data_IF_621869540749
#
_entry.id   IF_621869540749
#
_cell.length_a   1.000
_cell.length_b   1.000
_cell.length_c   1.000
_cell.angle_alpha   90.00
_cell.angle_beta   90.00
_cell.angle_gamma   90.00
#
_symmetry.space_group_name_H-M   'P 1'
#
loop_
_entity.id
_entity.type
_entity.pdbx_description
1 polymer ?
#
# COMPACT_ATOMS: atom_id res chain seq x y z
N UNK A 1 -27.83 -8.93 29.24
CA UNK A 1 -26.43 -8.15 29.46
C UNK A 1 -25.32 -8.92 28.35
N UNK A 2 -25.40 -9.28 27.09
CA UNK A 2 -24.96 -10.44 26.42
C UNK A 2 -24.57 -9.28 24.61
N UNK A 3 -25.92 -8.66 25.08
CA UNK A 3 -25.56 -7.79 23.78
C UNK A 3 -24.81 -6.71 23.98
N UNK A 4 -24.20 -5.73 24.96
CA UNK A 4 -23.26 -5.18 25.02
C UNK A 4 -22.28 -5.43 24.78
N UNK A 5 -21.65 -6.85 25.22
CA UNK A 5 -20.47 -7.30 24.43
C UNK A 5 -19.77 -7.51 23.23
N UNK A 6 -21.40 -7.90 22.41
CA UNK A 6 -21.28 -8.18 20.85
C UNK A 6 -21.01 -7.75 20.46
N UNK A 7 -21.25 -6.01 20.49
CA UNK A 7 -21.61 -4.60 19.62
C UNK A 7 -20.52 -4.36 19.10
N UNK A 8 -19.34 -4.10 20.21
CA UNK A 8 -18.27 -3.95 19.77
C UNK A 8 -17.31 -4.83 18.77
N UNK A 9 -17.40 -5.79 19.27
CA UNK A 9 -17.26 -7.43 18.26
C UNK A 9 -17.45 -6.97 16.66
N UNK A 10 -18.68 -6.94 16.80
CA UNK A 10 -19.83 -6.69 15.44
C UNK A 10 -19.31 -5.39 14.90
N UNK A 11 -18.94 -4.09 15.39
CA UNK A 11 -18.63 -3.06 14.78
C UNK A 11 -16.67 -3.14 14.13
N UNK A 12 -16.15 -3.80 15.28
CA UNK A 12 -14.33 -4.65 14.58
C UNK A 12 -14.92 -5.11 13.57
N UNK A 13 -15.69 -6.55 13.37
CA UNK A 13 -15.58 -7.17 12.03
C UNK A 13 -16.20 -6.64 11.06
N UNK A 14 -17.02 -5.34 11.10
CA UNK A 14 -17.61 -4.77 10.04
C UNK A 14 -16.43 -4.11 9.40
N UNK A 15 -15.86 -3.09 10.12
CA UNK A 15 -15.05 -2.26 9.69
C UNK A 15 -13.71 -3.33 9.19
N UNK A 16 -13.34 -4.21 9.54
CA UNK A 16 -12.26 -5.29 9.14
C UNK A 16 -12.49 -5.57 8.09
N UNK A 17 -13.58 -6.27 7.34
CA UNK A 17 -14.16 -6.86 6.15
C UNK A 17 -14.32 -5.45 5.39
N UNK A 18 -14.73 -4.25 5.58
CA UNK A 18 -14.32 -3.17 4.80
C UNK A 18 -13.19 -2.63 4.37
N UNK A 19 -12.05 -2.64 5.61
CA UNK A 19 -10.59 -2.82 5.24
C UNK A 19 -9.95 -3.67 3.79
N UNK A 20 -10.69 -5.08 4.37
CA UNK A 20 -10.10 -5.81 3.20
C UNK A 20 -10.41 -5.67 2.05
N UNK A 21 -12.03 -5.49 1.90
CA UNK A 21 -12.77 -4.87 0.28
C UNK A 21 -11.74 -3.99 -0.74
N UNK A 22 -11.32 -2.96 0.28
CA UNK A 22 -10.92 -2.18 -0.30
C UNK A 22 -8.93 -1.97 -0.09
N UNK A 23 -8.28 -2.73 0.14
CA UNK A 23 -7.23 -3.30 0.86
C UNK A 23 -5.94 -3.44 -0.55
N UNK A 24 -5.17 -2.74 -1.29
CA UNK A 24 -4.61 -3.03 -2.46
C UNK A 24 -3.30 -3.01 -2.04
N UNK A 25 -2.69 -2.79 -0.31
CA UNK A 25 -1.63 -3.15 0.56
C UNK A 25 -0.90 -4.43 0.38
N UNK A 26 -1.52 -5.56 0.08
CA UNK A 26 -0.76 -7.07 0.09
C UNK A 26 -0.20 -6.79 -1.28
N UNK A 27 -0.81 -6.04 -2.80
CA UNK A 27 -0.37 -6.11 -3.96
C UNK A 27 1.22 -5.20 -4.38
N UNK A 28 1.40 -4.50 -2.86
CA UNK A 28 2.17 -3.51 -2.97
C UNK A 28 3.22 -3.92 -1.81
N UNK A 29 2.74 -4.48 -1.04
CA UNK A 29 3.87 -4.58 -0.13
C UNK A 29 4.83 -5.63 0.44
N UNK A 30 5.42 -5.57 0.41
CA UNK A 30 6.48 -7.36 0.93
C UNK A 30 6.59 -7.79 1.92
N UNK A 31 6.46 -7.09 3.23
CA UNK A 31 6.19 -8.02 4.63
C UNK A 31 5.50 -6.25 5.32
N UNK A 32 4.39 -7.04 6.54
CA UNK A 32 4.51 -6.42 7.70
C UNK A 32 4.74 -7.00 8.76
N UNK A 33 5.22 -6.07 9.37
CA UNK A 33 5.73 -6.29 10.42
C UNK A 33 4.93 -5.32 11.67
N UNK A 34 4.43 -6.77 12.63
CA UNK A 34 3.68 -5.73 14.12
C UNK A 34 4.72 -5.93 15.07
N UNK A 35 4.50 -4.53 15.60
CA UNK A 35 5.37 -4.09 16.80
C UNK A 35 4.32 -3.44 17.85
N UNK A 36 5.19 -3.72 19.33
CA UNK A 36 4.38 -3.06 20.22
C UNK A 36 5.26 -1.91 20.68
N UNK A 37 5.56 -1.08 20.07
CA UNK A 37 6.32 -0.18 20.19
C UNK A 37 6.40 0.85 19.64
N UNK A 38 6.49 2.30 19.74
CA UNK A 38 6.60 3.27 18.66
C UNK A 38 7.78 3.56 17.97
N UNK A 39 9.10 3.04 18.55
CA UNK A 39 10.35 2.81 17.92
C UNK A 39 10.44 1.86 17.46
N UNK A 40 10.34 1.96 15.70
CA UNK A 40 10.90 0.99 15.32
C UNK A 40 11.58 1.58 13.78
N UNK A 41 12.75 0.34 13.38
CA UNK A 41 13.59 1.47 12.49
C UNK A 41 13.60 -0.39 11.48
N UNK A 42 13.63 0.17 10.19
CA UNK A 42 13.37 -1.02 8.70
C UNK A 42 15.18 -1.31 9.12
N UNK A 43 15.45 -2.48 8.61
CA UNK A 43 17.04 -3.07 7.89
C UNK A 43 16.67 -2.38 6.62
N UNK A 44 17.98 -1.99 5.99
CA UNK A 44 18.37 -2.09 4.82
C UNK A 44 20.18 -2.98 4.74
N UNK A 45 20.18 -3.53 3.07
CA UNK A 45 20.93 -4.08 3.12
C UNK A 45 21.79 -3.30 2.45
N UNK A 46 23.61 -3.21 2.37
CA UNK A 46 24.38 -2.67 1.69
C UNK A 46 24.08 -2.48 0.46
N UNK A 47 23.84 -0.90 -0.28
CA UNK A 47 23.73 -0.76 -1.25
C UNK A 47 24.43 -0.93 -2.52
N UNK A 48 25.78 -0.73 -2.05
CA UNK A 48 26.19 -1.91 -3.44
C UNK A 48 26.47 -3.01 -4.19
N UNK A 49 25.96 -3.12 -5.26
CA UNK A 49 25.69 -4.04 -6.40
C UNK A 49 26.91 -5.33 -6.31
N UNK A 50 27.75 -4.41 -6.20
CA UNK A 50 28.86 -5.64 -5.57
C UNK A 50 29.25 -6.23 -4.50
N UNK A 51 28.46 -5.59 -4.04
CA UNK A 51 28.53 -6.62 -2.44
C UNK A 51 27.50 -7.36 -2.42
N UNK A 52 26.55 -7.41 -3.31
CA UNK A 52 25.32 -8.29 -3.08
C UNK A 52 25.65 -9.54 -4.73
N UNK A 53 26.99 -9.48 -5.19
CA UNK A 53 27.04 -10.28 -6.28
C UNK A 53 27.00 -11.72 -5.47
N UNK A 54 27.11 -12.85 -6.02
CA UNK A 54 27.76 -13.98 -5.31
C UNK A 54 28.98 -14.52 -6.21
N UNK A 55 30.47 -14.26 -5.74
CA UNK A 55 31.26 -14.16 -6.48
C UNK A 55 31.76 -15.59 -6.37
N UNK A 56 32.20 -15.56 -7.25
CA UNK A 56 32.78 -17.84 -7.11
C UNK A 56 34.18 -17.44 -5.75
N UNK A 57 34.16 -18.32 -5.03
CA UNK A 57 34.96 -18.12 -3.90
C UNK A 57 36.03 -19.86 -3.79
N UNK A 58 37.36 -19.62 -4.35
CA UNK A 58 38.45 -20.54 -4.35
C UNK A 58 38.35 -21.15 -2.81
N UNK A 59 38.79 -22.48 -3.03
CA UNK A 59 38.61 -23.56 -1.59
C UNK A 59 39.81 -22.89 -0.83
N UNK A 60 39.22 -22.62 0.85
CA UNK A 60 40.19 -21.75 1.76
C UNK A 60 40.19 -20.21 1.49
N UNK A 61 39.19 -19.58 0.54
CA UNK A 61 39.38 -18.18 0.37
C UNK A 61 38.25 -17.99 1.47
N UNK A 62 37.99 -16.29 2.12
CA UNK A 62 36.99 -15.62 2.95
C UNK A 62 35.98 -15.49 1.70
N UNK A 63 34.35 -15.99 2.61
CA UNK A 63 33.25 -15.77 1.41
C UNK A 63 33.24 -14.50 1.76
N UNK A 64 32.66 -13.63 0.71
CA UNK A 64 32.36 -12.28 0.54
C UNK A 64 31.13 -12.38 1.37
N UNK A 65 31.03 -10.70 2.19
CA UNK A 65 29.97 -10.48 3.47
C UNK A 65 28.84 -9.44 2.77
N UNK A 66 27.91 -9.74 3.06
CA UNK A 66 26.95 -9.01 2.61
C UNK A 66 26.49 -7.81 4.33
N UNK A 67 26.56 -7.11 4.25
CA UNK A 67 26.39 -6.45 5.80
C UNK A 67 24.80 -5.95 5.92
N UNK A 68 24.37 -6.20 6.43
CA UNK A 68 22.79 -6.40 6.54
C UNK A 68 22.74 -4.55 7.92
N UNK A 69 22.07 -3.63 7.72
CA UNK A 69 22.25 -2.53 8.92
C UNK A 69 20.64 -2.27 8.89
N UNK A 70 20.29 -1.15 10.01
CA UNK A 70 19.31 -0.55 10.90
C UNK A 70 19.86 0.20 9.91
N UNK A 71 18.54 0.82 9.76
CA UNK A 71 18.60 2.21 9.10
C UNK A 71 18.61 3.29 9.89
N UNK A 72 18.94 4.34 9.55
CA UNK A 72 19.25 6.03 10.91
C UNK A 72 17.66 6.41 11.44
N UNK A 73 16.90 6.22 10.78
CA UNK A 73 15.53 7.02 10.52
C UNK A 73 14.10 5.83 11.17
N UNK A 74 13.69 6.62 12.27
CA UNK A 74 12.75 5.71 12.40
C UNK A 74 11.50 5.83 11.77
N UNK A 75 10.44 4.51 11.47
CA UNK A 75 9.41 4.64 10.77
C UNK A 75 8.52 5.49 11.77
N UNK A 76 7.78 6.59 10.77
CA UNK A 76 6.82 7.03 10.93
C UNK A 76 5.49 6.61 10.87
N UNK A 77 4.85 6.43 12.34
CA UNK A 77 3.66 5.57 12.23
C UNK A 77 2.58 7.00 12.62
N UNK A 78 1.92 6.83 11.93
CA UNK A 78 0.36 7.32 11.75
C UNK A 78 -0.98 6.76 12.22
N UNK A 79 -1.54 7.21 13.16
CA UNK A 79 -2.85 7.12 13.99
C UNK A 79 -3.81 7.15 12.88
N UNK A 80 -4.36 6.60 12.70
CA UNK A 80 -6.17 6.85 11.67
C UNK A 80 -7.14 6.42 12.50
N UNK A 81 -7.92 7.08 12.72
CA UNK A 81 -9.32 6.65 13.35
C UNK A 81 -10.74 7.36 13.26
N UNK A 82 -11.63 6.78 13.54
CA UNK A 82 -13.31 7.75 13.36
C UNK A 82 -13.63 7.31 14.80
N UNK A 83 -14.42 8.42 15.56
CA UNK A 83 -15.51 8.33 15.93
C UNK A 83 -16.83 8.34 15.59
N UNK A 84 -17.58 6.76 15.76
CA UNK A 84 -18.89 7.12 15.61
C UNK A 84 -20.05 7.57 16.89
N UNK A 85 -21.12 8.38 16.50
CA UNK A 85 -21.93 8.30 17.25
C UNK A 85 -23.44 8.28 17.04
N UNK A 86 -23.78 7.60 17.28
CA UNK A 86 -25.35 7.12 17.48
C UNK A 86 -26.34 7.41 18.39
N UNK A 87 -27.74 8.30 18.28
CA UNK A 87 -28.51 8.00 19.43
C UNK A 87 -29.33 6.45 19.77
N UNK A 88 -29.90 6.50 20.67
CA UNK A 88 -30.47 5.32 20.77
C UNK A 88 -32.00 4.65 19.94
N UNK A 89 -32.55 6.00 19.53
CA UNK A 89 -33.58 5.60 18.79
C UNK A 89 -32.73 5.06 17.13
N UNK A 90 -31.81 5.61 16.98
CA UNK A 90 -31.47 5.34 15.65
C UNK A 90 -30.90 4.30 15.49
N UNK A 91 -29.75 3.74 16.78
CA UNK A 91 -29.90 2.03 16.71
C UNK A 91 -31.09 0.81 16.95
N UNK A 92 -32.36 1.86 17.78
CA UNK A 92 -33.13 0.68 18.04
C UNK A 92 -34.11 0.53 17.14
N UNK A 93 -33.91 1.25 16.17
CA UNK A 93 -35.71 1.27 14.68
C UNK A 93 -34.80 1.25 13.36
N UNK A 94 -33.70 1.65 13.16
CA UNK A 94 -33.00 1.60 12.00
C UNK A 94 -32.11 0.16 11.91
N UNK A 95 -32.60 -0.24 10.68
CA UNK A 95 -31.72 -1.63 10.31
C UNK A 95 -30.94 -1.72 10.12
N UNK A 96 -30.19 -2.77 11.08
CA UNK A 96 -28.81 -3.23 11.42
C UNK A 96 -28.22 -3.26 9.81
N UNK A 97 -28.42 -3.54 8.93
CA UNK A 97 -28.17 -3.67 7.33
C UNK A 97 -27.34 -2.49 6.79
N UNK A 98 -27.96 -1.28 7.14
CA UNK A 98 -27.33 0.38 6.90
C UNK A 98 -26.54 0.57 8.05
N UNK A 99 -26.25 0.22 8.94
CA UNK A 99 -25.63 0.36 9.82
C UNK A 99 -24.40 0.09 9.36
N UNK A 100 -23.99 -1.33 9.27
CA UNK A 100 -22.86 -2.38 8.87
C UNK A 100 -22.46 -2.01 7.31
N UNK A 101 -23.01 -1.02 6.18
CA UNK A 101 -22.89 -0.59 5.43
C UNK A 101 -21.96 1.08 5.71
N UNK A 102 -22.61 0.90 6.58
CA UNK A 102 -21.47 2.55 7.03
C UNK A 102 -20.22 1.81 7.57
N UNK A 103 -20.21 0.95 8.68
CA UNK A 103 -18.85 0.45 9.16
C UNK A 103 -18.11 -0.40 8.04
N UNK A 104 -18.31 -0.53 7.33
CA UNK A 104 -17.38 -1.14 6.09
C UNK A 104 -17.00 -0.16 5.10
N UNK A 105 -17.63 0.94 4.88
CA UNK A 105 -17.04 2.43 4.56
C UNK A 105 -16.15 2.84 4.96
N UNK A 106 -15.96 3.35 6.26
CA UNK A 106 -15.15 3.70 7.53
C UNK A 106 -13.92 2.49 7.58
N UNK A 107 -14.31 1.28 7.14
CA UNK A 107 -12.82 0.52 7.02
C UNK A 107 -12.28 0.49 5.60
N UNK A 108 -12.93 0.90 4.74
CA UNK A 108 -12.53 1.60 3.22
C UNK A 108 -11.74 2.23 3.15
N UNK A 109 -12.34 3.29 4.10
CA UNK A 109 -11.85 4.40 4.25
C UNK A 109 -10.09 4.50 4.92
N UNK A 110 -9.90 3.73 6.06
CA UNK A 110 -8.77 3.73 6.49
C UNK A 110 -7.47 2.87 5.26
N UNK A 111 -8.18 1.82 4.93
CA UNK A 111 -7.77 1.12 3.73
C UNK A 111 -7.26 2.07 3.00
N UNK A 112 -7.98 2.84 2.65
CA UNK A 112 -7.12 4.22 1.46
C UNK A 112 -6.72 5.22 1.62
N UNK A 113 -6.83 5.61 3.33
CA UNK A 113 -5.47 6.55 3.80
C UNK A 113 -4.39 5.80 4.39
N UNK A 114 -4.06 4.49 4.63
CA UNK A 114 -2.97 3.69 4.46
C UNK A 114 -2.44 3.67 3.10
N UNK A 115 -2.85 3.45 2.02
CA UNK A 115 -2.21 3.35 0.72
C UNK A 115 -1.88 4.37 0.23
N UNK A 116 -2.55 6.01 0.27
CA UNK A 116 -2.30 6.64 0.29
C UNK A 116 -0.83 7.25 1.40
N UNK A 117 -0.30 6.84 2.19
CA UNK A 117 0.43 7.06 3.20
C UNK A 117 1.56 5.79 2.54
N UNK A 118 1.21 4.71 2.06
CA UNK A 118 2.45 3.86 1.24
C UNK A 118 2.84 4.60 -0.27
N UNK A 119 2.34 4.96 -1.01
CA UNK A 119 2.25 5.73 -2.27
C UNK A 119 3.40 7.04 -1.48
N UNK A 120 2.72 7.75 -0.63
CA UNK A 120 3.72 9.14 -0.35
C UNK A 120 5.09 8.58 0.13
N UNK A 121 5.35 7.49 1.10
CA UNK A 121 6.13 6.77 1.48
C UNK A 121 7.12 6.52 0.15
N UNK A 122 6.94 5.54 -1.02
CA UNK A 122 7.27 4.88 -2.00
C UNK A 122 7.83 6.69 -2.76
N UNK A 123 7.44 7.65 -3.34
CA UNK A 123 7.67 8.61 -3.98
C UNK A 123 8.96 9.48 -3.13
N UNK A 124 8.33 9.61 -2.00
CA UNK A 124 8.97 11.02 -1.31
C UNK A 124 9.98 10.35 -0.26
N UNK A 125 10.34 9.24 0.00
CA UNK A 125 10.83 8.70 0.87
C UNK A 125 10.28 8.51 1.97
N UNK A 126 10.85 7.32 2.60
CA UNK A 126 10.94 7.63 4.36
C UNK A 126 11.70 7.94 4.98
N UNK A 127 12.47 9.16 5.23
CA UNK A 127 13.24 10.17 5.95
C UNK A 127 14.83 9.81 5.71
N UNK A 128 15.34 8.42 5.04
CA UNK A 128 16.68 8.12 4.69
C UNK A 128 17.21 8.29 3.79
N UNK A 129 16.66 9.56 2.72
CA UNK A 129 17.21 10.16 1.36
C UNK A 129 16.85 8.85 0.52
N UNK A 130 15.82 8.36 0.32
CA UNK A 130 15.70 7.32 -0.47
C UNK A 130 14.59 7.82 -1.21
N UNK A 131 14.15 8.80 -1.72
CA UNK A 131 13.10 9.35 -2.50
C UNK A 131 13.17 9.30 -3.46
N UNK A 132 12.02 8.90 -4.87
CA UNK A 132 12.31 8.74 -6.13
C UNK A 132 12.10 9.72 -6.65
N UNK A 133 12.96 9.78 -7.75
CA UNK A 133 13.42 10.72 -8.81
C UNK A 133 12.31 10.21 -10.11
N UNK A 134 11.46 11.24 -10.10
CA UNK A 134 10.64 10.73 -11.70
C UNK A 134 10.96 10.09 -12.88
N UNK A 135 11.34 10.27 -13.68
CA UNK A 135 11.99 10.15 -14.76
C UNK A 135 10.93 10.65 -15.65
N UNK A 136 11.29 11.89 -16.25
CA UNK A 136 10.01 13.01 -17.29
C UNK A 136 10.52 12.38 -18.62
N UNK A 137 8.91 12.05 -18.98
CA UNK A 137 8.38 11.69 -20.34
C UNK A 137 8.14 12.83 -21.10
N UNK A 138 8.58 12.68 -22.43
CA UNK A 138 8.15 14.12 -23.16
C UNK A 138 6.86 14.01 -23.86
N UNK A 139 5.68 13.23 -23.32
CA UNK A 139 4.21 13.02 -23.83
C UNK A 139 3.70 11.80 -23.06
N UNK A 140 2.51 11.85 -23.15
CA UNK A 140 1.58 10.60 -22.87
C UNK A 140 2.61 9.04 -22.79
N UNK A 141 2.12 8.34 -21.77
CA UNK A 141 2.86 7.50 -22.03
C UNK A 141 3.13 6.44 -22.82
N UNK A 142 3.81 5.69 -23.72
CA UNK A 142 3.72 4.73 -24.57
C UNK A 142 4.21 3.55 -23.84
N UNK A 143 4.41 2.69 -25.23
CA UNK A 143 4.88 0.65 -25.11
C UNK A 143 6.13 1.09 -24.08
N UNK A 144 7.10 1.35 -25.33
CA UNK A 144 8.40 1.71 -25.01
C UNK A 144 8.71 2.48 -23.80
N UNK A 145 8.07 3.91 -23.30
CA UNK A 145 8.05 4.02 -21.63
C UNK A 145 8.23 3.14 -20.47
N UNK A 146 7.38 2.24 -20.90
CA UNK A 146 7.25 1.02 -20.14
C UNK A 146 8.44 0.43 -19.84
N UNK A 147 8.41 -0.13 -21.28
CA UNK A 147 9.35 -1.10 -21.42
C UNK A 147 10.96 -0.54 -20.69
N UNK A 148 11.04 0.79 -20.97
CA UNK A 148 11.92 1.59 -20.60
C UNK A 148 12.18 1.39 -18.82
N UNK A 149 10.93 1.65 -18.10
CA UNK A 149 10.69 1.87 -16.84
C UNK A 149 10.85 0.28 -16.20
N UNK A 150 10.79 -1.16 -17.03
CA UNK A 150 10.71 -2.34 -16.97
C UNK A 150 12.35 -2.59 -16.66
N UNK A 151 12.84 -1.93 -17.32
CA UNK A 151 14.92 -2.16 -17.69
C UNK A 151 15.43 -1.38 -16.78
N UNK A 152 15.01 -0.25 -16.31
CA UNK A 152 15.73 0.54 -15.42
C UNK A 152 15.29 0.10 -13.83
N UNK A 153 14.57 -1.01 -13.65
CA UNK A 153 13.83 -1.77 -12.30
C UNK A 153 15.42 -2.84 -12.44
N UNK A 154 16.12 -3.20 -13.01
CA UNK A 154 16.88 -4.22 -12.89
C UNK A 154 17.67 -4.00 -11.85
N UNK A 155 17.98 -4.93 -10.89
CA UNK A 155 17.96 -6.25 -11.15
C UNK A 155 16.68 -7.43 -10.84
N UNK A 156 15.99 -5.88 -10.42
CA UNK A 156 13.98 -6.22 -9.29
C UNK A 156 13.52 -6.67 -10.37
N UNK A 157 12.11 -7.30 -10.49
CA UNK A 157 11.28 -7.42 -11.35
C UNK A 157 9.74 -6.37 -11.32
N UNK A 158 9.46 -5.81 -12.57
CA UNK A 158 8.24 -5.16 -12.66
C UNK A 158 7.19 -6.34 -12.36
N UNK A 159 6.45 -6.29 -11.18
CA UNK A 159 5.51 -7.07 -11.20
C UNK A 159 4.29 -6.49 -10.52
N UNK A 160 3.99 -5.08 -10.07
CA UNK A 160 3.24 -3.83 -9.78
C UNK A 160 3.73 -2.29 -10.75
N UNK A 161 2.71 -2.27 -10.71
CA UNK A 161 2.56 -0.77 -11.68
C UNK A 161 1.25 -0.42 -10.95
N UNK A 162 1.89 1.54 -10.40
CA UNK A 162 0.40 2.23 -9.77
C UNK A 162 0.41 3.27 -10.74
N UNK A 163 -1.25 3.52 -11.01
CA UNK A 163 -1.39 4.40 -11.77
C UNK A 163 -2.76 5.80 -11.41
N UNK A 164 -2.58 6.81 -11.36
CA UNK A 164 -3.41 7.49 -10.76
C UNK A 164 -4.84 7.19 -11.72
N UNK A 165 -6.09 7.77 -11.59
CA UNK A 165 -7.99 7.42 -12.36
C UNK A 165 -7.36 8.23 -14.29
N UNK A 166 -6.72 9.51 -13.91
CA UNK A 166 -5.87 10.01 -15.23
C UNK A 166 -4.83 9.28 -16.32
N UNK A 167 -3.86 8.83 -15.31
CA UNK A 167 -3.04 7.58 -15.81
C UNK A 167 -3.63 6.57 -16.62
N UNK A 168 -4.22 5.94 -15.73
CA UNK A 168 -5.12 4.86 -15.70
C UNK A 168 -5.60 4.77 -16.76
N UNK A 169 -6.70 5.83 -17.38
CA UNK A 169 -7.14 6.14 -19.09
C UNK A 169 -6.21 6.29 -19.92
N UNK A 170 -5.02 6.96 -19.84
CA UNK A 170 -3.45 7.19 -20.66
C UNK A 170 -3.06 5.54 -21.17
N UNK A 171 -2.66 4.83 -20.34
CA UNK A 171 -1.86 3.56 -20.18
C UNK A 171 -3.06 2.89 -20.91
N UNK A 172 -4.40 2.43 -20.75
CA UNK A 172 -5.15 1.78 -20.94
C UNK A 172 -5.71 2.08 -22.60
N UNK A 173 -5.14 2.82 -23.62
CA UNK A 173 -5.33 3.86 -24.49
C UNK A 173 -4.34 3.78 -25.50
N UNK A 174 -3.45 2.76 -25.13
CA UNK A 174 -1.97 2.54 -25.77
C UNK A 174 -2.77 1.27 -26.50
N UNK A 175 -2.69 1.20 -27.73
CA UNK A 175 -2.75 -0.39 -28.56
C UNK A 175 -2.18 -1.44 -28.00
N UNK A 176 -1.25 -1.22 -27.44
CA UNK A 176 -0.27 -2.76 -26.67
C UNK A 176 -1.77 -2.85 -25.58
N UNK A 177 -2.16 -2.29 -24.91
CA UNK A 177 -2.85 -2.77 -24.20
C UNK A 177 -4.31 -2.76 -24.31
N UNK A 178 -4.95 -2.38 -25.50
CA UNK A 178 -6.39 -2.70 -26.11
C UNK A 178 -6.24 -4.23 -26.75
N UNK A 179 -4.75 -4.83 -27.21
CA UNK A 179 -4.79 -5.86 -28.15
C UNK A 179 -4.80 -6.98 -26.93
N UNK A 180 -5.85 -8.36 -26.67
CA UNK A 180 -6.30 -9.21 -26.18
C UNK A 180 -5.51 -10.02 -26.15
N UNK A 181 -4.30 -9.55 -26.85
CA UNK A 181 -3.71 -11.07 -27.76
C UNK A 181 -2.16 -10.59 -27.07
N UNK A 182 -1.80 -9.85 -26.74
CA UNK A 182 -0.81 -9.43 -26.27
C UNK A 182 -0.88 -9.40 -24.24
N UNK A 183 -1.57 -9.69 -24.05
CA UNK A 183 -1.30 -9.84 -22.08
C UNK A 183 -3.11 -9.61 -21.62
N UNK A 184 -3.87 -8.64 -21.78
CA UNK A 184 -5.25 -7.93 -21.54
C UNK A 184 -6.33 -9.13 -21.34
N UNK A 185 -5.97 -10.41 -20.73
CA UNK A 185 -7.18 -10.82 -20.44
C UNK A 185 -7.49 -10.74 -19.11
N UNK A 186 -8.18 -9.53 -18.77
CA UNK A 186 -9.28 -8.85 -18.08
C UNK A 186 -10.45 -9.78 -18.14
N UNK A 187 -11.03 -9.96 -19.34
CA UNK A 187 -11.99 -10.89 -18.98
C UNK A 187 -12.05 -12.35 -18.92
N UNK A 188 -10.79 -12.70 -18.58
CA UNK A 188 -10.92 -14.16 -18.41
C UNK A 188 -10.62 -14.03 -16.85
N UNK A 189 -9.70 -13.14 -16.44
CA UNK A 189 -8.52 -13.52 -14.89
C UNK A 189 -9.70 -11.96 -13.68
N UNK A 190 -10.52 -11.08 -14.36
CA UNK A 190 -10.98 -9.39 -13.48
C UNK A 190 -9.57 -9.12 -13.05
N UNK A 191 -8.59 -8.95 -13.91
CA UNK A 191 -7.50 -7.97 -13.22
C UNK A 191 -6.70 -7.52 -14.81
N UNK A 192 -6.20 -6.18 -14.20
CA UNK A 192 -5.46 -5.61 -14.93
C UNK A 192 -4.35 -5.56 -14.56
N UNK A 193 -3.58 -6.47 -16.03
CA UNK A 193 -2.18 -7.42 -16.07
C UNK A 193 -1.78 -6.22 -17.36
N UNK A 194 -0.74 -5.68 -17.33
CA UNK A 194 0.03 -5.05 -18.41
C UNK A 194 0.72 -6.14 -19.32
N UNK A 195 1.04 -5.37 -20.64
CA UNK A 195 1.82 -6.72 -21.56
C UNK A 195 2.68 -7.13 -21.18
N UNK A 196 3.67 -6.95 -20.08
CA UNK A 196 5.01 -6.86 -19.70
C UNK A 196 4.60 -8.03 -18.27
N UNK A 197 3.17 -8.64 -18.03
CA UNK A 197 3.02 -9.40 -16.84
C UNK A 197 3.11 -8.52 -15.10
N UNK A 198 2.89 -7.19 -15.25
CA UNK A 198 2.71 -6.55 -14.43
C UNK A 198 1.08 -6.47 -14.10
N UNK A 199 0.99 -6.72 -12.37
CA UNK A 199 -0.30 -5.72 -12.02
C UNK A 199 -0.28 -4.74 -11.83
N UNK A 200 -1.39 -4.27 -12.79
CA UNK A 200 -1.67 -2.71 -12.75
C UNK A 200 -2.61 -2.51 -11.81
N UNK A 201 -2.58 -1.73 -11.29
CA UNK A 201 -3.30 -1.22 -9.66
C UNK A 201 -3.76 0.16 -9.89
N UNK A 202 -4.83 0.61 -9.75
CA UNK A 202 -5.49 2.47 -9.48
C UNK A 202 -5.26 2.65 -8.41
N UNK A 203 -4.81 3.34 -8.04
CA UNK A 203 -4.53 4.15 -6.63
C UNK A 203 -4.71 6.27 -7.00
N UNK A 204 -6.72 6.06 -6.67
CA UNK A 204 -6.82 6.95 -6.80
C UNK A 204 -6.04 8.95 -6.08
N UNK A 205 -5.38 8.19 -5.22
CA UNK A 205 -4.61 8.76 -4.21
C UNK A 205 -3.09 10.12 -4.70
N UNK A 206 -2.73 8.50 -6.31
CA UNK A 206 -1.66 9.22 -6.69
C UNK A 206 -1.44 10.41 -7.67
N UNK A 207 -0.13 11.02 -7.67
CA UNK A 207 -0.63 11.88 -8.42
C UNK A 207 -0.95 12.10 -10.08
N UNK A 208 -1.74 12.88 -10.41
CA UNK A 208 -1.98 12.77 -11.69
C UNK A 208 -0.90 12.96 -12.84
N UNK A 209 -0.85 12.09 -13.64
CA UNK A 209 0.91 12.11 -15.10
C UNK A 209 1.18 11.05 -14.08
N UNK A 210 1.70 10.03 -13.23
CA UNK A 210 3.20 9.54 -12.36
C UNK A 210 2.30 8.19 -12.47
N UNK A 211 3.57 7.29 -13.12
CA UNK A 211 3.11 6.08 -12.98
C UNK A 211 4.52 5.48 -12.08
N UNK A 212 4.16 4.86 -10.96
CA UNK A 212 5.15 3.87 -10.41
C UNK A 212 5.06 2.64 -10.93
N UNK A 213 6.32 2.13 -11.01
CA UNK A 213 6.69 0.86 -11.35
C UNK A 213 7.62 -0.24 -9.88
N UNK A 214 7.22 -1.18 -9.59
CA UNK A 214 7.86 -1.41 -8.57
C UNK A 214 7.93 -3.00 -8.33
N UNK A 215 9.27 -3.51 -7.57
CA UNK A 215 8.90 -5.15 -7.31
C UNK A 215 8.17 -5.22 -5.90
N UNK A 216 7.16 -5.86 -5.73
CA UNK A 216 6.25 -6.19 -4.70
C UNK A 216 7.24 -6.45 -3.45
N UNK A 217 7.42 -7.40 -3.86
CA UNK A 217 8.72 -8.27 -2.82
C UNK A 217 9.92 -8.03 -2.25
N UNK A 218 10.07 -6.84 -2.83
CA UNK A 218 11.48 -5.76 -2.37
C UNK A 218 11.26 -4.52 -1.89
N UNK A 219 9.97 -3.96 -2.31
CA UNK A 219 10.28 -2.29 -2.19
C UNK A 219 9.55 -1.84 -0.78
N UNK A 220 8.70 -2.46 -0.25
CA UNK A 220 7.98 -1.47 0.90
C UNK A 220 7.78 -2.45 2.02
N UNK A 221 8.04 -2.02 3.16
CA UNK A 221 7.57 -2.44 4.62
C UNK A 221 6.05 -1.78 4.63
N UNK A 222 4.87 -2.55 5.27
CA UNK A 222 4.32 -1.97 6.43
C UNK A 222 4.62 -2.61 7.89
N UNK A 223 4.60 -1.67 8.78
CA UNK A 223 4.77 -1.61 9.96
C UNK A 223 3.51 -1.23 10.82
N UNK A 224 3.06 -2.00 12.01
CA UNK A 224 1.86 -2.13 12.34
C UNK A 224 2.02 -2.20 13.59
N UNK A 225 1.68 -1.39 14.57
CA UNK A 225 1.44 -1.12 15.68
C UNK A 225 0.14 -1.49 16.27
N UNK A 226 -0.17 -3.15 16.44
CA UNK A 226 -1.02 -3.76 16.79
C UNK A 226 -2.02 -4.13 15.86
N UNK A 227 -3.46 -4.41 16.17
CA UNK A 227 -4.44 -4.26 15.28
C UNK A 227 -5.45 -3.36 15.63
N UNK A 228 -6.49 -3.52 14.42
CA UNK A 228 -7.52 -2.33 14.96
C UNK A 228 -8.27 -2.23 16.06
N UNK A 229 -7.65 -1.32 16.87
CA UNK A 229 -8.26 -1.19 18.13
C UNK A 229 -10.08 -0.66 17.76
N UNK A 230 -10.55 -0.84 18.88
CA UNK A 230 -12.53 -0.55 18.80
C UNK A 230 -12.48 -0.54 20.45
N UNK A 231 -12.82 1.25 20.27
CA UNK A 231 -13.30 1.35 21.96
C UNK A 231 -14.91 1.64 21.91
N UNK A 232 -15.56 1.33 23.15
CA UNK A 232 -16.89 1.71 23.21
C UNK A 232 -17.36 2.01 24.51
N UNK A 233 -18.64 3.12 24.52
CA UNK A 233 -18.87 4.43 25.28
C UNK A 233 -20.07 4.57 25.36
N UNK A 234 -20.91 4.88 26.56
CA UNK A 234 -22.56 5.56 26.14
C UNK A 234 -22.38 6.10 27.03
N UNK A 235 -23.14 7.92 26.71
CA UNK A 235 -23.57 8.61 27.05
C UNK A 235 -25.21 8.77 27.68
N UNK A 236 -24.86 7.99 28.59
CA UNK A 236 -26.36 7.76 29.21
C UNK A 236 -27.44 9.31 28.98
N UNK A 237 -26.46 10.38 29.53
CA UNK A 237 -27.39 11.82 30.08
C UNK A 237 -27.65 12.28 28.41
N UNK A 238 -27.08 12.11 27.09
CA UNK A 238 -27.68 12.43 25.85
C UNK A 238 -28.69 11.19 25.35
N UNK A 239 -28.42 10.02 26.07
CA UNK A 239 -28.83 9.37 25.36
C UNK A 239 -28.38 8.86 23.96
N UNK A 240 -26.94 8.69 23.89
CA UNK A 240 -25.81 8.46 22.75
C UNK A 240 -25.26 7.03 23.45
N UNK A 241 -24.80 6.35 21.95
CA UNK A 241 -23.76 5.83 22.08
C UNK A 241 -22.75 6.10 21.01
N UNK A 242 -21.73 5.50 21.46
CA UNK A 242 -20.51 6.17 20.76
C UNK A 242 -19.45 4.61 20.74
N UNK A 243 -18.69 5.04 19.63
CA UNK A 243 -18.01 3.42 19.47
C UNK A 243 -16.15 4.41 18.49
N UNK A 244 -15.53 4.38 19.01
CA UNK A 244 -14.25 4.64 18.59
C UNK A 244 -13.02 3.53 17.68
N UNK A 245 -12.89 3.62 16.33
CA UNK A 245 -11.91 2.88 15.89
C UNK A 245 -10.77 3.37 15.32
N UNK A 246 -9.87 2.89 15.92
CA UNK A 246 -8.66 3.38 15.00
C UNK A 246 -7.26 2.25 14.72
N UNK A 247 -6.25 2.41 14.10
CA UNK A 247 -5.18 1.44 13.40
C UNK A 247 -4.08 2.86 13.09
N UNK A 248 -3.12 1.89 13.87
CA UNK A 248 -1.16 2.73 14.04
C UNK A 248 -0.13 1.75 12.84
N UNK A 249 -0.28 2.25 11.69
CA UNK A 249 0.51 2.45 10.45
C UNK A 249 1.43 2.71 10.27
N UNK A 250 2.55 2.36 9.47
CA UNK A 250 3.35 3.68 8.92
C UNK A 250 4.36 2.64 7.64
N UNK A 251 5.19 2.89 7.10
CA UNK A 251 5.26 2.32 5.92
C UNK A 251 7.17 2.64 5.83
N UNK A 252 8.01 1.73 5.70
CA UNK A 252 9.67 2.40 5.08
C UNK A 252 9.81 1.65 4.15
N UNK A 253 11.08 2.21 2.95
CA UNK A 253 11.45 1.46 1.67
C UNK A 253 12.56 -0.03 2.32
N UNK A 254 12.65 -1.11 1.76
CA UNK A 254 13.19 -1.77 2.08
C UNK A 254 14.37 -1.78 0.75
N UNK A 255 14.97 -1.74 0.01
CA UNK A 255 15.19 -1.58 -1.46
C UNK A 255 15.17 -0.38 -1.95
N UNK A 256 16.26 0.28 -2.02
CA UNK A 256 15.41 2.16 -3.09
C UNK A 256 15.31 1.74 -4.52
N UNK A 257 16.50 0.63 -5.29
CA UNK A 257 16.18 0.54 -6.22
C UNK A 257 15.13 -0.71 -6.36
N UNK A 258 14.50 -1.23 -5.91
CA UNK A 258 13.13 -1.92 -5.99
C UNK A 258 12.02 -1.28 -6.46
N UNK A 259 12.08 0.05 -6.78
CA UNK A 259 10.84 1.05 -7.07
C UNK A 259 11.48 2.35 -8.02
N UNK A 260 10.33 2.57 -8.98
CA UNK A 260 10.98 3.56 -10.02
C UNK A 260 9.60 4.34 -10.10
N UNK A 261 9.58 5.67 -11.11
CA UNK A 261 8.42 6.46 -11.11
C UNK A 261 9.01 7.19 -11.91
N UNK A 262 7.93 7.06 -13.08
CA UNK A 262 8.30 8.26 -14.07
C UNK A 262 6.64 9.10 -14.28
N UNK A 263 7.14 10.28 -14.90
CA UNK A 263 5.86 11.92 -14.79
C UNK A 263 5.71 12.15 -16.18
N UNK A 264 5.08 12.82 -16.54
CA UNK A 264 4.33 13.21 -18.01
C UNK A 264 3.71 14.84 -17.67
N UNK A 265 4.27 15.76 -18.85
CA UNK A 265 3.19 16.69 -18.54
C UNK A 265 2.40 17.24 -19.58
N UNK A 266 2.28 16.19 -20.70
CA UNK A 266 1.26 16.25 -21.78
C UNK A 266 -0.82 16.43 -21.02
#
# INVERSE_FOLDING_TARGET
SDSAALFPEYVTRAVKQGMEYANLLPSIVATTTTIQSMDYRTITASPSEDDKELKPVVEGAQIPQTVVRTQDNLVKLHKRGRMLVSSYEALRFQKLDLFTVTLRQIGAYIARAQLKDAVDVLLNGDGNDNALTPTSLSSKPTYTDIVKLWGELAPYELNTMLASTVTMQDLLNIDEFKDATAGLNFQGTGKLVTPLGANLLHVPSLKDKTIIGLDKNCALEMVQAGDVITDYDKLIDRQLERATISTIAGFAKIFTGAAKAASYTA
#
